data_IF_488021621403
#
_entry.id   IF_488021621403
#
_cell.length_a   1.000
_cell.length_b   1.000
_cell.length_c   1.000
_cell.angle_alpha   90.00
_cell.angle_beta   90.00
_cell.angle_gamma   90.00
#
_symmetry.space_group_name_H-M   'P 1'
#
loop_
_entity.id
_entity.type
_entity.pdbx_description
1 polymer ?
#
# COMPACT_ATOMS: atom_id res chain seq x y z
N UNK A 1 -6.04 -24.89 -59.38
CA UNK A 1 -6.24 -24.28 -57.84
C UNK A 1 -5.04 -25.02 -57.14
N UNK A 2 -4.37 -24.24 -57.10
CA UNK A 2 -2.98 -24.37 -56.16
C UNK A 2 -2.35 -23.47 -55.77
N UNK A 3 -3.22 -22.83 -54.10
CA UNK A 3 -2.32 -21.70 -53.83
C UNK A 3 -0.79 -22.14 -52.96
N UNK A 4 0.11 -21.13 -53.26
CA UNK A 4 1.19 -20.93 -52.69
C UNK A 4 0.61 -20.12 -51.31
N UNK A 5 1.69 -20.80 -49.76
CA UNK A 5 1.59 -20.17 -48.59
C UNK A 5 2.89 -21.25 -47.76
N UNK A 6 3.77 -21.32 -47.73
CA UNK A 6 4.17 -22.19 -46.68
C UNK A 6 5.55 -20.79 -46.25
N UNK A 7 4.96 -19.92 -45.26
CA UNK A 7 6.14 -19.14 -44.92
C UNK A 7 5.23 -18.13 -43.80
N UNK A 8 4.87 -19.21 -42.53
CA UNK A 8 4.86 -17.99 -41.82
C UNK A 8 4.31 -18.02 -40.33
N UNK A 9 4.71 -19.33 -40.00
CA UNK A 9 4.67 -20.39 -38.69
C UNK A 9 6.37 -20.98 -38.12
N UNK A 10 7.18 -19.74 -37.94
CA UNK A 10 8.70 -19.98 -37.32
C UNK A 10 8.93 -18.74 -36.14
N UNK A 11 8.01 -17.29 -35.66
CA UNK A 11 8.41 -16.38 -35.01
C UNK A 11 7.73 -16.63 -33.61
N UNK A 12 6.48 -17.26 -33.22
CA UNK A 12 5.65 -16.91 -32.14
C UNK A 12 5.66 -17.84 -31.03
N UNK A 13 6.89 -18.48 -31.16
CA UNK A 13 6.98 -20.17 -29.70
C UNK A 13 8.78 -19.60 -28.86
N UNK A 14 9.35 -18.12 -29.00
CA UNK A 14 10.58 -18.03 -28.30
C UNK A 14 10.28 -16.66 -27.15
N UNK A 15 9.02 -16.17 -27.64
CA UNK A 15 8.55 -14.60 -26.77
C UNK A 15 8.29 -15.27 -25.49
N UNK A 16 7.62 -16.22 -25.29
CA UNK A 16 6.89 -16.67 -23.92
C UNK A 16 8.00 -17.72 -22.91
N UNK A 17 9.01 -17.89 -22.75
CA UNK A 17 10.12 -18.42 -21.76
C UNK A 17 11.21 -17.46 -21.51
N UNK A 18 11.00 -15.81 -21.56
CA UNK A 18 11.80 -15.01 -20.94
C UNK A 18 11.35 -14.39 -19.94
N UNK A 19 9.61 -14.49 -19.22
CA UNK A 19 9.28 -13.77 -18.26
C UNK A 19 8.89 -14.39 -17.37
N UNK A 20 9.69 -15.62 -17.07
CA UNK A 20 9.48 -16.16 -16.16
C UNK A 20 10.77 -16.27 -15.17
N UNK A 21 11.68 -15.59 -15.57
CA UNK A 21 12.90 -15.41 -14.47
C UNK A 21 12.67 -14.05 -13.72
N UNK A 22 11.53 -13.75 -13.23
CA UNK A 22 11.61 -12.77 -12.05
C UNK A 22 11.91 -13.43 -10.77
N UNK A 23 13.17 -13.05 -10.33
CA UNK A 23 13.64 -13.86 -8.95
C UNK A 23 12.26 -13.59 -7.86
N UNK A 24 11.84 -14.43 -7.25
CA UNK A 24 10.84 -14.32 -6.45
C UNK A 24 11.27 -13.60 -5.00
N UNK A 25 12.63 -13.47 -5.22
CA UNK A 25 13.32 -12.63 -4.12
C UNK A 25 13.35 -11.17 -4.55
N UNK A 26 13.16 -10.55 -5.46
CA UNK A 26 13.09 -9.66 -6.62
C UNK A 26 11.66 -9.41 -6.54
N UNK A 27 10.27 -9.95 -6.58
CA UNK A 27 9.00 -9.47 -6.11
C UNK A 27 8.75 -9.36 -4.59
N UNK A 28 9.47 -10.40 -3.98
CA UNK A 28 9.03 -10.13 -2.01
C UNK A 28 9.89 -9.01 -2.25
N UNK A 29 10.95 -8.35 -2.39
CA UNK A 29 11.39 -6.72 -1.81
C UNK A 29 10.11 -5.66 -2.66
N UNK A 30 10.00 -6.14 -3.86
CA UNK A 30 9.05 -4.82 -4.50
C UNK A 30 7.69 -4.83 -3.90
N UNK A 31 7.25 -6.02 -3.18
CA UNK A 31 5.77 -6.36 -2.65
C UNK A 31 6.23 -5.23 -1.01
N UNK A 32 7.26 -5.65 -0.67
CA UNK A 32 7.55 -4.90 0.47
C UNK A 32 7.84 -3.56 0.34
N UNK A 33 8.19 -2.97 -0.53
CA UNK A 33 8.41 -1.55 -0.33
C UNK A 33 6.95 -1.19 -1.26
N UNK A 34 6.14 -1.74 -1.66
CA UNK A 34 4.61 -1.85 -2.41
C UNK A 34 3.88 -1.31 -0.97
N UNK A 35 4.12 -2.00 0.01
CA UNK A 35 3.20 -2.33 1.30
C UNK A 35 3.79 -0.82 2.39
N UNK A 36 5.29 -0.72 2.29
CA UNK A 36 5.62 0.10 2.88
C UNK A 36 5.02 1.63 2.92
N UNK A 37 4.74 2.21 1.26
CA UNK A 37 4.55 2.96 0.96
C UNK A 37 2.74 3.53 1.12
N UNK A 38 2.00 2.17 0.75
CA UNK A 38 1.10 2.14 0.82
C UNK A 38 0.58 2.25 2.27
N UNK A 39 1.06 1.62 3.63
CA UNK A 39 0.81 1.84 4.78
C UNK A 39 0.87 3.59 4.83
N UNK A 40 1.89 3.93 4.57
CA UNK A 40 2.60 5.76 4.97
C UNK A 40 1.51 6.61 4.34
N UNK A 41 0.97 5.79 3.15
CA UNK A 41 0.16 7.01 2.56
C UNK A 41 -1.27 7.27 3.32
N UNK A 42 -1.65 5.86 3.42
CA UNK A 42 -2.71 5.55 4.56
C UNK A 42 -2.84 6.88 5.63
N UNK A 43 -1.63 6.02 6.46
CA UNK A 43 -1.30 6.92 8.17
C UNK A 43 -1.38 8.08 7.83
N UNK A 44 -0.99 8.64 6.58
CA UNK A 44 -0.55 10.15 6.46
C UNK A 44 -1.94 10.98 6.37
N UNK A 45 -3.07 10.16 6.21
CA UNK A 45 -4.42 10.95 5.94
C UNK A 45 -4.61 11.25 7.72
N UNK A 46 -4.29 10.83 8.45
CA UNK A 46 -4.63 10.50 9.74
C UNK A 46 -3.61 11.18 11.06
N UNK A 47 -2.36 11.37 10.42
CA UNK A 47 -1.24 11.31 11.83
C UNK A 47 -1.05 12.44 12.63
N UNK A 48 -1.47 13.56 11.92
CA UNK A 48 -1.56 15.00 12.42
C UNK A 48 -2.65 15.25 13.43
N UNK A 49 -3.93 14.41 13.34
CA UNK A 49 -5.09 14.44 14.28
C UNK A 49 -4.82 13.72 15.51
N UNK A 50 -4.64 14.43 16.40
CA UNK A 50 -4.36 13.81 18.20
C UNK A 50 -4.95 12.75 18.71
N UNK A 51 -6.36 12.53 17.93
CA UNK A 51 -7.40 11.44 18.73
C UNK A 51 -6.41 10.28 17.64
N UNK A 52 -5.89 9.99 16.74
CA UNK A 52 -5.96 9.11 15.52
C UNK A 52 -5.42 7.29 15.88
N UNK A 53 -4.20 7.81 17.11
CA UNK A 53 -3.87 6.25 17.29
C UNK A 53 -5.01 5.93 18.20
N UNK A 54 -5.78 6.41 19.01
CA UNK A 54 -6.86 5.55 20.13
C UNK A 54 -7.55 5.37 19.18
N UNK A 55 -8.52 6.14 18.02
CA UNK A 55 -9.41 5.95 17.28
C UNK A 55 -9.12 4.66 16.94
N UNK A 56 -7.47 4.43 16.24
CA UNK A 56 -7.62 3.09 15.85
C UNK A 56 -6.98 2.01 16.50
N UNK A 57 -6.77 1.93 17.60
CA UNK A 57 -6.19 0.73 18.85
C UNK A 57 -8.18 0.92 19.43
N UNK A 58 -9.21 1.63 19.95
CA UNK A 58 -10.03 1.15 19.95
C UNK A 58 -11.15 0.65 18.80
N UNK A 59 -10.72 0.45 17.34
CA UNK A 59 -11.00 -0.42 16.66
C UNK A 59 -10.67 -1.75 16.57
N UNK A 60 -9.42 -1.39 16.31
CA UNK A 60 -8.56 -2.81 16.40
C UNK A 60 -7.47 -3.13 17.68
N UNK A 61 -8.05 -3.75 18.62
CA UNK A 61 -7.39 -4.21 19.97
C UNK A 61 -6.15 -5.22 19.92
N UNK A 62 -5.78 -5.36 18.71
CA UNK A 62 -5.07 -6.32 18.63
C UNK A 62 -3.45 -5.47 18.44
N UNK A 63 -3.72 -4.34 18.28
CA UNK A 63 -2.55 -3.03 18.08
C UNK A 63 -2.74 -1.93 19.62
N UNK A 64 -3.18 -2.62 20.14
CA UNK A 64 -2.89 -1.91 21.93
C UNK A 64 -2.12 -3.02 22.48
N UNK A 65 -1.28 -2.65 22.02
CA UNK A 65 0.09 -3.26 23.03
C UNK A 65 1.57 -2.93 22.64
N UNK A 66 2.39 -2.79 22.84
CA UNK A 66 3.62 -2.00 23.04
C UNK A 66 4.33 -2.43 21.69
N UNK A 67 3.95 -3.74 20.83
CA UNK A 67 4.35 -4.52 19.53
C UNK A 67 3.60 -3.38 18.70
N UNK A 68 2.27 -3.10 19.16
CA UNK A 68 1.64 -2.90 17.85
C UNK A 68 1.63 -0.88 18.08
N UNK A 69 2.14 -0.81 19.34
CA UNK A 69 2.27 0.75 19.09
C UNK A 69 3.77 0.88 18.41
N UNK A 70 4.49 0.27 18.74
CA UNK A 70 5.69 0.15 17.80
C UNK A 70 5.54 0.36 16.45
N UNK A 71 4.84 -0.87 15.87
CA UNK A 71 4.05 -1.26 14.44
C UNK A 71 3.69 0.66 13.80
N UNK A 72 2.37 1.03 14.91
CA UNK A 72 2.10 2.48 14.75
C UNK A 72 3.16 3.51 14.20
N UNK A 73 4.17 3.69 15.38
CA UNK A 73 4.91 4.54 15.11
C UNK A 73 5.86 4.45 13.81
N UNK A 74 6.35 2.93 13.33
CA UNK A 74 7.26 2.74 12.32
C UNK A 74 6.06 2.80 10.80
N UNK A 75 4.97 3.09 11.23
CA UNK A 75 3.87 3.34 9.99
C UNK A 75 4.32 4.55 9.79
N UNK A 76 3.79 5.66 10.68
CA UNK A 76 4.10 7.22 10.56
C UNK A 76 5.34 7.53 9.79
N UNK A 77 6.60 6.69 9.96
CA UNK A 77 7.94 7.00 9.70
C UNK A 77 7.71 6.03 8.04
N UNK A 78 7.04 5.18 7.56
CA UNK A 78 6.82 4.81 6.70
C UNK A 78 7.92 3.74 6.30
N UNK A 79 8.34 2.95 7.99
CA UNK A 79 9.43 1.95 7.83
C UNK A 79 8.60 0.08 8.28
N UNK A 80 7.61 0.21 8.15
CA UNK A 80 6.72 -1.12 8.24
C UNK A 80 6.35 -1.53 7.05
N UNK A 81 6.42 -2.75 6.67
CA UNK A 81 5.69 -3.70 5.32
C UNK A 81 4.81 -4.58 6.36
N UNK A 82 4.07 -4.43 7.29
CA UNK A 82 3.29 -5.39 8.15
C UNK A 82 2.45 -5.45 7.71
N UNK A 83 1.81 -6.56 6.99
CA UNK A 83 0.27 -7.35 6.58
C UNK A 83 -0.85 -6.75 6.73
N UNK A 84 -0.51 -7.36 8.35
CA UNK A 84 -1.98 -7.34 9.10
C UNK A 84 -2.90 -5.75 9.38
N UNK A 85 -0.54 -4.81 9.51
CA UNK A 85 -1.62 -3.39 10.25
C UNK A 85 -1.94 -2.83 8.08
N UNK A 86 -1.35 -3.33 7.25
CA UNK A 86 -1.95 -2.39 6.13
C UNK A 86 -3.54 -3.07 6.06
N UNK A 87 -4.00 -4.39 5.87
CA UNK A 87 -5.18 -4.42 6.25
C UNK A 87 -6.25 -3.73 6.80
N UNK A 88 -5.73 -3.53 8.39
CA UNK A 88 -6.54 -3.15 9.16
C UNK A 88 -6.53 -1.54 9.17
N UNK A 89 -5.19 -0.56 8.21
CA UNK A 89 -5.81 0.73 7.98
C UNK A 89 -6.59 0.93 6.81
N UNK A 90 -6.57 -0.24 5.48
CA UNK A 90 -7.15 -0.28 4.36
C UNK A 90 -8.55 -0.02 4.64
N UNK A 91 -8.89 -0.91 5.90
CA UNK A 91 -10.61 -0.81 6.23
C UNK A 91 -10.64 0.55 6.89
N UNK A 92 -10.37 0.64 7.80
CA UNK A 92 -10.41 1.98 8.69
C UNK A 92 -10.41 2.95 7.88
N UNK A 93 -9.69 3.58 7.39
CA UNK A 93 -9.41 5.10 6.64
C UNK A 93 -10.60 5.68 6.22
N UNK A 94 -10.97 4.44 5.27
CA UNK A 94 -12.44 4.96 4.86
C UNK A 94 -13.34 4.95 5.77
N UNK A 95 -13.55 4.15 6.80
CA UNK A 95 -14.85 4.22 8.26
C UNK A 95 -14.60 5.96 8.39
N UNK A 96 -12.98 6.12 8.83
CA UNK A 96 -12.99 7.32 9.20
C UNK A 96 -13.10 8.30 8.31
N UNK A 97 -13.07 8.05 7.74
CA UNK A 97 -13.25 9.41 6.07
C UNK A 97 -14.81 9.78 6.16
N UNK A 98 -15.52 8.35 6.41
CA UNK A 98 -17.46 8.45 5.99
C UNK A 98 -17.65 8.86 7.59
N UNK A 99 -17.11 8.22 8.40
CA UNK A 99 -18.22 8.41 9.97
C UNK A 99 -17.03 10.10 10.56
N UNK A 100 -16.40 10.81 9.95
CA UNK A 100 -15.84 11.94 10.34
C UNK A 100 -15.98 12.23 11.74
N UNK A 101 -15.36 11.49 12.60
CA UNK A 101 -15.48 11.30 14.13
C UNK A 101 -14.86 12.88 14.74
N UNK A 102 -14.59 13.36 16.08
CA UNK A 102 -14.65 14.41 16.24
C UNK A 102 -13.04 14.67 16.38
N UNK A 103 -11.91 13.96 16.29
CA UNK A 103 -10.78 14.09 16.25
C UNK A 103 -10.43 14.82 14.57
N UNK A 104 -10.97 13.85 14.02
CA UNK A 104 -10.60 13.78 12.80
C UNK A 104 -10.63 15.34 11.77
N UNK A 105 -9.60 16.07 11.51
CA UNK A 105 -9.93 17.12 11.11
C UNK A 105 -8.83 16.71 9.66
N UNK A 106 -9.88 16.57 8.52
CA UNK A 106 -9.87 16.41 7.24
C UNK A 106 -7.89 17.19 7.03
N UNK A 107 -6.98 16.90 6.92
CA UNK A 107 -5.74 17.76 6.03
C UNK A 107 -5.75 17.42 5.14
N UNK A 108 -5.55 19.24 4.42
CA UNK A 108 -5.26 19.27 2.69
C UNK A 108 -3.95 18.78 2.65
N UNK A 109 -3.51 17.94 2.10
CA UNK A 109 -2.00 17.38 2.29
C UNK A 109 -1.53 17.78 0.71
N UNK A 110 -2.77 18.12 -0.46
CA UNK A 110 -2.90 18.70 -1.48
C UNK A 110 -2.40 20.07 -1.80
N UNK A 111 -1.96 20.81 -0.95
CA UNK A 111 -1.45 22.44 -1.24
C UNK A 111 -0.08 21.87 -1.20
N UNK A 112 0.19 21.52 -2.40
CA UNK A 112 1.68 22.16 -2.89
C UNK A 112 1.12 23.70 -3.17
N UNK A 113 2.47 24.80 -2.47
CA UNK A 113 2.26 25.60 -3.04
C UNK A 113 3.06 25.97 -4.72
N UNK A 114 2.69 26.47 -5.27
CA UNK A 114 3.62 26.85 -6.48
C UNK A 114 4.76 27.42 -6.31
N UNK A 115 5.91 26.54 -6.77
CA UNK A 115 7.38 26.90 -6.36
C UNK A 115 7.15 28.37 -7.21
N UNK A 116 7.13 29.79 -7.12
CA UNK A 116 7.27 30.94 -7.25
C UNK A 116 9.05 31.35 -7.30
#
# INVERSE_FOLDING_TARGET
MQNNTIGQVSQHVELLDMAERTDPMLIGIEGKRARRQRIKELISTVKGNRGWRKGFTDRYPAFDSLSGSSLLTLAQQGRTDDPELLKAIEEWIPFVIETQPDWFIKQNHLRNPPIV
#
